data_IF_578590292505
#
_entry.id   IF_578590292505
#
_cell.length_a   1.000
_cell.length_b   1.000
_cell.length_c   1.000
_cell.angle_alpha   90.00
_cell.angle_beta   90.00
_cell.angle_gamma   90.00
#
_symmetry.space_group_name_H-M   'P 1'
#
loop_
_entity.id
_entity.type
_entity.pdbx_description
1 polymer ?
#
# COMPACT_ATOMS: atom_id res chain seq x y z
N UNK A 1 26.48 -9.81 -4.03
CA UNK A 1 26.78 -8.66 -4.13
C UNK A 1 25.24 -8.17 -3.61
N UNK A 2 24.39 -8.90 -3.48
CA UNK A 2 23.21 -8.02 -3.17
C UNK A 2 22.98 -8.19 -1.61
N UNK A 3 23.69 -8.55 -0.66
CA UNK A 3 23.75 -9.11 0.52
C UNK A 3 23.98 -7.91 1.27
N UNK A 4 25.06 -7.17 0.50
CA UNK A 4 25.07 -5.72 1.19
C UNK A 4 24.38 -4.61 0.77
N UNK A 5 23.27 -4.68 0.26
CA UNK A 5 22.24 -3.88 0.36
C UNK A 5 21.46 -4.41 1.05
N UNK A 6 20.79 -5.49 1.30
CA UNK A 6 19.79 -5.98 2.44
C UNK A 6 20.61 -5.77 4.00
N UNK A 7 21.92 -5.50 4.03
CA UNK A 7 22.51 -5.17 5.47
C UNK A 7 22.71 -3.40 5.35
N UNK A 8 22.57 -2.80 4.23
CA UNK A 8 22.29 -1.16 4.38
C UNK A 8 21.10 -1.36 4.84
N UNK A 9 19.94 -2.07 5.23
CA UNK A 9 18.60 -2.07 4.95
C UNK A 9 18.79 -2.63 6.73
N UNK A 10 19.68 -2.88 7.66
CA UNK A 10 20.01 -3.28 8.68
C UNK A 10 20.10 -2.79 9.42
N UNK A 11 21.90 -2.37 9.17
CA UNK A 11 23.07 -1.78 9.62
C UNK A 11 23.50 -0.27 9.90
N UNK A 12 24.61 0.23 9.83
CA UNK A 12 24.69 2.01 10.38
C UNK A 12 24.78 2.64 8.95
N UNK A 13 24.10 3.13 8.33
CA UNK A 13 23.91 4.36 7.48
C UNK A 13 25.13 4.43 6.46
N UNK A 14 25.90 4.84 6.91
CA UNK A 14 27.31 5.22 6.83
C UNK A 14 28.53 4.30 6.71
N UNK A 15 28.19 3.20 6.86
CA UNK A 15 29.61 2.15 6.78
C UNK A 15 29.08 1.23 5.10
N UNK A 16 27.74 1.42 4.98
CA UNK A 16 27.20 0.38 3.76
C UNK A 16 27.52 1.62 2.70
N UNK A 17 27.84 2.68 2.41
CA UNK A 17 27.73 4.02 1.13
C UNK A 17 28.66 3.79 0.40
N UNK A 18 30.08 2.89 0.38
CA UNK A 18 30.94 2.61 -0.53
C UNK A 18 30.15 1.15 -1.20
N UNK A 19 30.02 0.64 -0.49
CA UNK A 19 29.63 -0.85 -1.28
C UNK A 19 28.29 -0.38 -1.94
N UNK A 20 27.46 0.38 -1.83
CA UNK A 20 25.79 0.93 -2.36
C UNK A 20 26.71 1.94 -3.61
N UNK A 21 27.65 2.38 -3.80
CA UNK A 21 27.92 3.55 -4.77
C UNK A 21 28.46 2.25 -6.12
N UNK A 22 29.35 1.23 -5.34
CA UNK A 22 29.76 0.46 -6.66
C UNK A 22 28.51 -0.78 -6.94
N UNK A 23 27.33 -0.76 -6.34
CA UNK A 23 25.76 -1.66 -7.13
C UNK A 23 25.62 -0.58 -7.96
N UNK A 24 25.43 0.74 -7.91
CA UNK A 24 25.00 2.01 -8.59
C UNK A 24 25.72 1.86 -9.75
N UNK A 25 26.96 2.24 -9.80
CA UNK A 25 27.93 1.77 -10.42
C UNK A 25 27.60 1.04 -11.76
N UNK A 26 27.39 -0.23 -11.26
CA UNK A 26 27.58 -1.87 -11.64
C UNK A 26 26.00 -1.59 -12.54
N UNK A 27 24.67 -0.89 -11.93
CA UNK A 27 23.78 -0.60 -12.83
C UNK A 27 23.68 0.40 -14.38
N UNK A 28 24.41 1.17 -13.58
CA UNK A 28 24.61 2.60 -14.37
C UNK A 28 25.44 2.09 -15.65
N UNK A 29 26.12 0.40 -15.27
CA UNK A 29 26.98 0.66 -16.40
C UNK A 29 26.20 -0.96 -17.45
N UNK A 30 25.31 -1.32 -16.23
CA UNK A 30 24.23 -2.69 -17.29
C UNK A 30 23.33 -1.60 -18.08
N UNK A 31 23.11 -0.25 -17.68
CA UNK A 31 21.97 0.46 -18.29
C UNK A 31 22.92 0.67 -19.88
N UNK A 32 24.30 1.37 -19.94
CA UNK A 32 24.62 1.58 -20.93
C UNK A 32 24.95 0.26 -22.17
N UNK A 33 25.14 -0.48 -21.14
CA UNK A 33 25.34 -1.96 -21.92
C UNK A 33 24.09 -2.16 -22.75
N UNK A 34 22.95 -2.36 -21.91
CA UNK A 34 21.80 -2.35 -22.80
C UNK A 34 21.57 -1.42 -23.84
N UNK A 35 21.54 0.13 -23.58
CA UNK A 35 21.52 0.81 -24.73
C UNK A 35 22.37 0.84 -25.69
N UNK A 36 23.94 0.27 -26.08
CA UNK A 36 24.63 0.10 -26.80
C UNK A 36 24.24 -1.20 -27.40
N UNK A 37 23.90 -2.26 -26.72
CA UNK A 37 23.35 -3.36 -27.41
C UNK A 37 22.27 -2.88 -28.36
N UNK A 38 20.64 -2.18 -27.81
CA UNK A 38 20.02 -1.77 -28.40
C UNK A 38 19.88 -0.93 -29.80
N UNK A 39 21.05 -0.48 -29.89
CA UNK A 39 21.85 0.41 -30.75
C UNK A 39 22.27 -0.43 -31.77
N UNK A 40 23.53 -1.67 -31.23
CA UNK A 40 23.94 -2.13 -32.52
C UNK A 40 23.17 -3.14 -32.76
N UNK A 41 21.83 -3.41 -32.13
CA UNK A 41 21.08 -4.96 -32.77
C UNK A 41 20.38 -4.62 -34.16
N UNK A 42 20.91 -3.63 -34.82
CA UNK A 42 20.19 -3.16 -35.74
C UNK A 42 21.03 -3.14 -36.97
N UNK A 43 22.47 -3.71 -36.66
CA UNK A 43 23.40 -3.50 -37.51
C UNK A 43 24.28 -5.07 -37.79
N UNK A 44 23.95 -6.20 -36.68
CA UNK A 44 24.62 -7.13 -36.74
C UNK A 44 23.70 -8.27 -36.03
N UNK A 45 23.79 -9.79 -37.09
CA UNK A 45 23.35 -10.88 -36.20
C UNK A 45 24.90 -11.20 -35.51
N UNK A 46 24.51 -11.28 -34.37
CA UNK A 46 25.81 -12.12 -34.03
C UNK A 46 25.26 -12.70 -32.29
N UNK A 47 25.52 -13.92 -32.11
CA UNK A 47 25.13 -14.90 -31.25
C UNK A 47 25.61 -14.36 -29.88
N UNK A 48 25.65 -13.66 -29.10
CA UNK A 48 25.46 -13.06 -28.05
C UNK A 48 24.76 -14.09 -27.08
N UNK A 49 24.72 -15.06 -26.15
CA UNK A 49 23.79 -15.32 -24.90
C UNK A 49 23.86 -14.63 -24.04
N UNK A 50 24.38 -13.11 -23.85
CA UNK A 50 24.43 -12.43 -22.89
C UNK A 50 22.93 -11.56 -23.22
N UNK A 51 22.39 -11.57 -21.92
CA UNK A 51 20.95 -10.51 -21.81
C UNK A 51 21.20 -9.65 -20.64
N UNK A 52 20.68 -8.66 -20.78
CA UNK A 52 21.20 -7.57 -20.24
C UNK A 52 20.64 -7.59 -18.78
N UNK A 53 19.32 -8.46 -18.49
CA UNK A 53 18.55 -7.98 -17.53
C UNK A 53 18.18 -8.74 -16.31
N UNK A 54 19.16 -8.85 -15.67
CA UNK A 54 19.26 -9.60 -14.24
C UNK A 54 19.47 -8.77 -13.09
N UNK A 55 20.44 -8.04 -13.42
CA UNK A 55 20.53 -7.15 -12.28
C UNK A 55 19.63 -6.67 -11.43
N UNK A 56 19.47 -5.90 -12.50
CA UNK A 56 17.87 -4.37 -11.55
C UNK A 56 17.31 -5.75 -10.91
N UNK A 57 16.60 -6.66 -11.34
CA UNK A 57 15.44 -7.43 -11.27
C UNK A 57 16.01 -8.03 -9.44
N UNK A 58 17.33 -8.96 -9.56
CA UNK A 58 17.46 -9.63 -9.08
C UNK A 58 17.97 -8.44 -7.49
N UNK A 59 18.14 -7.11 -7.67
CA UNK A 59 18.58 -5.98 -6.58
C UNK A 59 16.66 -5.83 -5.96
N UNK A 60 15.91 -5.93 -6.91
CA UNK A 60 14.98 -5.10 -6.89
C UNK A 60 14.40 -6.42 -5.66
N UNK A 61 14.42 -7.55 -5.87
CA UNK A 61 13.74 -8.96 -5.69
C UNK A 61 14.19 -8.76 -4.21
N UNK A 62 15.65 -8.84 -3.81
CA UNK A 62 16.61 -8.52 -2.57
C UNK A 62 16.23 -7.33 -1.66
N UNK A 63 16.03 -6.16 -1.92
CA UNK A 63 15.50 -4.99 -1.68
C UNK A 63 14.25 -5.16 -0.89
N UNK A 64 13.44 -5.54 -2.08
CA UNK A 64 11.21 -6.05 -1.64
C UNK A 64 11.69 -7.02 -0.47
N UNK A 65 12.39 -8.35 -0.54
CA UNK A 65 12.42 -8.91 0.60
C UNK A 65 12.96 -8.10 1.84
N UNK A 66 13.92 -7.53 1.55
CA UNK A 66 14.52 -7.25 2.90
C UNK A 66 13.87 -5.96 3.59
N UNK A 67 13.04 -4.96 2.69
CA UNK A 67 12.29 -4.19 3.36
C UNK A 67 10.88 -4.92 3.82
N UNK A 68 10.28 -6.56 3.15
CA UNK A 68 9.03 -6.55 3.54
C UNK A 68 9.68 -7.38 5.42
N UNK A 69 10.59 -7.67 5.13
CA UNK A 69 11.07 -8.38 6.48
C UNK A 69 11.42 -7.10 7.96
N UNK A 70 11.01 -6.27 7.66
CA UNK A 70 10.88 -4.93 8.54
C UNK A 70 9.75 -4.73 8.85
N UNK A 71 8.76 -4.92 8.29
CA UNK A 71 7.47 -4.60 8.12
C UNK A 71 7.02 -5.50 9.72
N UNK A 72 6.41 -4.76 10.56
CA UNK A 72 6.23 -5.58 11.71
C UNK A 72 4.83 -6.64 11.11
N UNK A 73 5.15 -7.79 11.73
CA UNK A 73 3.98 -8.73 11.23
C UNK A 73 2.95 -8.61 11.99
N UNK A 74 1.75 -8.61 11.15
CA UNK A 74 0.87 -8.61 11.39
C UNK A 74 -0.29 -10.23 11.67
N UNK A 75 -0.17 -10.26 13.09
CA UNK A 75 -0.81 -11.65 13.36
C UNK A 75 -1.71 -12.10 12.66
N UNK A 76 -1.94 -13.51 13.01
CA UNK A 76 -2.70 -14.23 11.73
C UNK A 76 -3.93 -15.01 12.73
N UNK A 77 -4.22 -14.68 13.65
CA UNK A 77 -4.97 -15.09 14.72
C UNK A 77 -6.81 -14.75 14.15
N UNK A 78 -7.43 -15.45 14.62
CA UNK A 78 -8.94 -15.76 13.84
C UNK A 78 -9.66 -14.51 14.10
N UNK A 79 -9.41 -13.77 15.25
CA UNK A 79 -9.82 -12.79 16.04
C UNK A 79 -8.70 -11.44 15.85
N UNK A 80 -8.61 -10.49 14.76
CA UNK A 80 -8.06 -9.65 14.66
C UNK A 80 -8.98 -8.85 14.94
N UNK A 81 -8.84 -8.14 16.32
CA UNK A 81 -9.56 -7.03 16.58
C UNK A 81 -8.81 -5.46 16.15
N UNK A 82 -10.43 -5.14 15.88
CA UNK A 82 -9.98 -3.07 15.47
C UNK A 82 -8.65 -2.99 16.07
N UNK A 83 -8.44 -3.26 17.74
CA UNK A 83 -7.49 -2.18 18.04
C UNK A 83 -6.29 -2.78 17.72
N UNK A 84 -6.26 -4.56 17.33
CA UNK A 84 -4.63 -4.42 17.11
C UNK A 84 -4.83 -4.09 15.12
N UNK A 85 -5.31 -3.99 14.39
CA UNK A 85 -5.16 -3.57 13.17
C UNK A 85 -4.47 -1.69 13.34
N UNK A 86 -5.12 -1.11 14.20
CA UNK A 86 -5.20 0.21 14.63
C UNK A 86 -4.01 0.37 15.04
N UNK A 87 -3.08 -0.51 16.45
CA UNK A 87 -1.68 -0.58 16.62
C UNK A 87 -0.56 -1.17 15.59
N UNK A 88 -0.83 -1.91 14.70
CA UNK A 88 -0.56 -2.00 13.49
C UNK A 88 0.08 -1.13 12.62
N UNK A 89 -1.14 0.08 12.09
CA UNK A 89 -0.65 0.67 11.04
C UNK A 89 -0.24 1.84 12.08
N UNK A 90 -0.31 1.80 13.40
CA UNK A 90 0.75 3.31 14.23
C UNK A 90 1.76 2.73 14.33
N UNK A 91 2.34 1.24 13.83
CA UNK A 91 3.37 0.83 14.02
C UNK A 91 4.02 1.26 12.74
N UNK A 92 3.44 1.13 11.81
CA UNK A 92 3.92 1.45 9.92
C UNK A 92 4.32 2.77 9.70
N UNK A 93 3.27 3.45 10.84
CA UNK A 93 3.23 5.09 10.57
C UNK A 93 4.48 5.81 11.56
N UNK A 94 4.79 5.45 12.59
CA UNK A 94 5.66 5.58 13.31
C UNK A 94 7.31 4.91 13.75
N UNK A 95 7.20 3.48 12.88
CA UNK A 95 8.98 2.75 12.67
C UNK A 95 9.14 2.60 11.48
N UNK A 96 8.22 2.38 10.84
CA UNK A 96 8.79 1.24 9.50
C UNK A 96 8.60 2.83 8.58
N UNK A 97 7.84 3.90 8.30
CA UNK A 97 7.93 4.90 7.28
C UNK A 97 9.10 5.59 7.41
N UNK A 98 9.37 5.86 9.30
CA UNK A 98 10.70 6.93 9.19
C UNK A 98 11.61 6.08 9.07
N UNK A 99 11.97 5.05 8.81
CA UNK A 99 12.85 3.91 8.84
C UNK A 99 13.17 3.85 7.34
N UNK A 100 12.19 4.00 6.58
CA UNK A 100 12.64 4.51 4.98
C UNK A 100 13.27 5.65 4.83
N UNK A 101 12.49 6.49 5.49
CA UNK A 101 13.01 7.86 4.76
C UNK A 101 14.50 8.38 5.38
N UNK A 102 15.33 7.37 7.06
CA UNK A 102 16.06 7.54 7.57
C UNK A 102 17.31 7.09 6.29
N UNK A 103 16.97 6.03 5.31
CA UNK A 103 18.09 5.69 4.51
C UNK A 103 17.91 5.82 3.56
N UNK A 104 16.96 7.07 2.79
CA UNK A 104 16.99 7.36 1.21
C UNK A 104 18.13 8.64 0.79
N UNK A 105 18.70 8.94 1.82
CA UNK A 105 19.55 9.77 1.32
C UNK A 105 20.93 8.82 1.31
N UNK A 106 21.37 7.53 1.53
CA UNK A 106 22.23 7.18 1.38
C UNK A 106 21.88 6.59 0.05
N UNK A 107 20.93 5.96 0.15
CA UNK A 107 20.40 5.70 -1.52
C UNK A 107 20.27 6.66 -2.55
N UNK A 108 19.96 7.98 -2.30
CA UNK A 108 20.26 8.97 -3.19
C UNK A 108 22.02 9.09 -3.35
N UNK A 109 22.71 8.94 -2.37
CA UNK A 109 24.33 9.59 -2.99
C UNK A 109 24.53 8.08 -3.25
N UNK A 110 23.89 6.99 -3.08
CA UNK A 110 24.51 5.41 -3.96
C UNK A 110 23.99 5.36 -5.35
N UNK A 111 23.45 6.18 -6.20
CA UNK A 111 22.97 6.61 -7.10
C UNK A 111 21.55 5.27 -7.54
N UNK A 112 21.04 5.23 -6.34
CA UNK A 112 19.80 3.92 -5.94
C UNK A 112 18.69 4.46 -5.83
N UNK A 113 18.33 5.85 -5.45
CA UNK A 113 17.24 6.73 -4.79
C UNK A 113 15.62 5.72 -5.68
N UNK A 114 16.12 5.76 -7.17
CA UNK A 114 14.98 5.33 -8.19
C UNK A 114 14.16 3.95 -7.50
N UNK A 115 15.22 3.07 -7.71
CA UNK A 115 15.19 1.58 -7.19
C UNK A 115 14.74 1.18 -5.65
N UNK A 116 15.76 2.21 -4.84
CA UNK A 116 14.94 2.36 -3.29
C UNK A 116 13.31 2.17 -3.22
N UNK A 117 13.33 3.32 -3.99
CA UNK A 117 11.83 4.01 -3.78
C UNK A 117 10.85 3.26 -4.28
N UNK A 118 11.06 2.71 -5.60
CA UNK A 118 10.47 1.36 -6.31
C UNK A 118 10.05 0.01 -5.49
N UNK A 119 10.96 0.17 -4.73
CA UNK A 119 11.29 -1.38 -3.58
C UNK A 119 9.69 -0.88 -2.08
N UNK A 120 10.58 0.21 -1.73
CA UNK A 120 9.87 0.68 -0.53
C UNK A 120 8.26 0.80 -1.39
N UNK A 121 7.57 1.70 -2.15
CA UNK A 121 6.54 1.20 -2.94
C UNK A 121 5.74 0.02 -2.88
N UNK A 122 6.48 -1.40 -3.36
CA UNK A 122 6.23 -2.66 -4.11
C UNK A 122 5.96 -3.33 -1.85
N UNK A 123 6.81 -3.40 -1.42
CA UNK A 123 6.52 -3.62 -0.01
C UNK A 123 5.69 -3.12 0.62
N UNK A 124 5.46 -2.08 0.73
CA UNK A 124 4.14 -1.17 1.90
C UNK A 124 2.99 -1.71 0.31
N UNK A 125 2.95 -1.76 -0.37
CA UNK A 125 1.47 -1.60 -0.79
C UNK A 125 1.41 -3.43 -1.32
N UNK A 126 2.25 -4.07 -1.06
CA UNK A 126 1.77 -5.61 -1.11
C UNK A 126 1.76 -5.99 0.13
N UNK A 127 2.12 -5.38 1.32
CA UNK A 127 1.51 -6.14 2.97
C UNK A 127 0.56 -5.05 2.84
N UNK A 128 -0.27 -4.02 2.52
CA UNK A 128 -1.45 -3.23 2.76
C UNK A 128 -2.52 -4.09 2.05
N UNK A 129 -1.74 -4.66 0.72
CA UNK A 129 -2.74 -5.79 0.30
C UNK A 129 -2.66 -6.95 0.70
N UNK A 130 -2.23 -7.24 1.11
CA UNK A 130 -1.98 -8.39 2.46
C UNK A 130 -3.47 -8.06 3.47
N UNK A 131 -3.07 -7.10 4.28
CA UNK A 131 -4.06 -6.54 5.22
C UNK A 131 -5.74 -6.96 4.48
N UNK A 132 -5.72 -5.84 2.83
CA UNK A 132 -7.20 -5.85 2.48
C UNK A 132 -7.70 -7.29 2.40
N UNK A 133 -7.02 -8.17 1.55
CA UNK A 133 -7.48 -9.59 1.00
C UNK A 133 -7.90 -10.58 1.86
N UNK A 134 -7.54 -10.24 3.91
CA UNK A 134 -8.27 -11.18 4.59
C UNK A 134 -9.86 -11.29 4.29
N UNK A 135 -10.50 -12.75 4.59
CA UNK A 135 -11.12 -13.11 3.88
C UNK A 135 -12.34 -12.58 4.78
N UNK A 136 -12.73 -12.33 5.96
CA UNK A 136 -13.59 -11.18 6.39
C UNK A 136 -12.96 -9.92 7.11
N UNK A 137 -13.09 -9.37 6.63
CA UNK A 137 -12.64 -7.86 7.12
C UNK A 137 -14.03 -7.10 7.43
N UNK A 138 -14.19 -6.52 8.59
CA UNK A 138 -15.47 -5.77 8.84
C UNK A 138 -15.86 -4.77 8.67
N UNK A 139 -16.28 -3.43 8.03
CA UNK A 139 -16.78 -2.39 7.74
C UNK A 139 -15.73 -1.55 8.32
N UNK A 140 -15.55 -1.35 9.49
CA UNK A 140 -15.26 -0.36 10.27
C UNK A 140 -13.48 -1.08 10.59
N UNK A 141 -13.34 -2.32 10.10
CA UNK A 141 -11.45 -2.11 9.65
C UNK A 141 -10.92 -1.71 8.37
N UNK A 142 -12.01 -2.50 7.63
CA UNK A 142 -11.72 -1.09 5.98
C UNK A 142 -11.61 -0.32 6.01
N UNK A 143 -12.64 0.58 6.93
CA UNK A 143 -12.37 2.10 7.02
C UNK A 143 -11.18 3.07 7.55
N UNK A 144 -10.77 1.84 9.00
CA UNK A 144 -9.33 2.33 9.28
C UNK A 144 -7.96 2.67 8.45
N UNK A 145 -8.15 0.96 7.49
CA UNK A 145 -6.79 1.19 6.48
C UNK A 145 -7.24 2.10 5.34
N UNK A 146 -8.15 2.47 5.09
CA UNK A 146 -9.17 3.72 4.46
C UNK A 146 -8.22 5.09 4.74
N UNK A 147 -8.77 5.06 6.00
CA UNK A 147 -8.13 7.03 6.73
C UNK A 147 -7.10 6.84 6.31
N UNK A 148 -6.43 5.60 7.38
CA UNK A 148 -5.12 5.77 7.27
C UNK A 148 -4.21 6.11 6.21
N UNK A 149 -4.03 5.76 4.74
CA UNK A 149 -4.01 5.43 3.74
C UNK A 149 -4.27 6.76 3.04
N UNK A 150 -5.91 7.68 3.45
CA UNK A 150 -5.94 8.77 2.81
C UNK A 150 -5.21 9.68 3.43
N UNK A 151 -4.76 9.58 5.02
CA UNK A 151 -3.84 10.07 6.07
C UNK A 151 -2.75 10.69 5.35
N UNK A 152 -1.71 9.43 5.22
CA UNK A 152 -0.47 9.39 4.36
C UNK A 152 -0.77 10.09 3.36
N UNK A 153 -1.45 9.83 2.21
CA UNK A 153 -2.09 10.36 0.98
C UNK A 153 -2.17 11.79 1.24
N UNK A 154 -2.64 12.68 1.71
CA UNK A 154 -3.01 13.93 2.57
C UNK A 154 -1.87 14.12 3.18
N UNK A 155 -1.04 13.52 3.69
CA UNK A 155 0.15 14.66 4.65
C UNK A 155 1.34 14.69 3.04
N UNK A 156 1.66 14.10 2.09
CA UNK A 156 2.62 14.13 1.50
C UNK A 156 1.65 14.71 0.31
N UNK A 157 0.57 15.04 0.21
CA UNK A 157 0.41 16.15 -1.14
C UNK A 157 -0.28 17.52 -0.28
N UNK A 158 -0.67 17.84 1.04
CA UNK A 158 -1.40 19.05 1.52
C UNK A 158 0.12 19.75 1.68
N UNK A 159 1.36 19.24 1.95
CA UNK A 159 2.38 19.88 2.58
C UNK A 159 3.33 20.58 1.16
N UNK A 160 2.63 21.21 0.72
CA UNK A 160 3.31 22.36 -0.34
C UNK A 160 2.88 23.68 0.12
N UNK A 161 3.85 24.21 0.72
CA UNK A 161 4.13 25.53 0.81
C UNK A 161 5.53 26.10 0.95
N UNK A 162 6.30 27.09 -0.21
CA UNK A 162 6.98 27.64 -0.27
C UNK A 162 7.83 27.98 1.32
N UNK A 163 9.11 27.52 1.51
CA UNK A 163 10.35 27.27 2.41
C UNK A 163 10.13 26.83 4.01
N UNK A 164 10.81 25.78 3.42
CA UNK A 164 11.86 24.76 5.03
C UNK A 164 12.21 23.65 3.98
N UNK A 165 13.48 23.40 3.92
CA UNK A 165 14.35 22.65 3.25
C UNK A 165 13.38 20.78 3.27
N UNK A 166 13.04 20.27 2.10
CA UNK A 166 12.07 18.80 1.87
C UNK A 166 13.31 17.90 2.50
N UNK A 167 12.60 16.88 2.99
CA UNK A 167 13.49 15.93 3.95
C UNK A 167 11.97 14.64 4.13
N UNK A 168 10.52 15.24 3.45
CA UNK A 168 10.05 14.02 3.50
C UNK A 168 10.07 13.28 2.72
N UNK A 169 9.88 11.64 3.07
CA UNK A 169 9.88 10.77 1.76
C UNK A 169 8.40 11.11 0.62
N UNK A 170 8.30 11.58 -0.47
CA UNK A 170 7.26 11.31 -1.35
C UNK A 170 7.55 9.98 -1.95
N UNK A 171 6.46 9.37 -1.44
CA UNK A 171 5.76 7.86 -1.68
C UNK A 171 5.47 8.75 -3.39
N UNK A 172 5.79 8.23 -4.45
CA UNK A 172 4.94 7.85 -5.49
C UNK A 172 3.45 7.60 -5.00
N UNK A 173 2.94 9.18 -5.14
CA UNK A 173 1.42 9.70 -5.49
C UNK A 173 0.49 8.64 -5.64
N UNK A 174 0.97 7.94 -7.02
CA UNK A 174 0.04 6.91 -7.67
C UNK A 174 0.18 5.81 -6.87
N UNK A 175 1.15 5.16 -5.93
CA UNK A 175 1.20 3.80 -5.13
C UNK A 175 0.05 4.45 -4.24
N UNK A 176 0.15 5.35 -3.21
CA UNK A 176 -0.74 5.68 -1.97
C UNK A 176 -2.31 5.77 -2.39
N UNK A 177 -2.48 6.34 -3.74
CA UNK A 177 -4.26 6.35 -4.23
C UNK A 177 -4.21 5.59 -4.72
N UNK A 178 -3.63 4.14 -5.26
CA UNK A 178 -4.19 2.80 -5.96
C UNK A 178 -4.58 2.05 -4.44
N UNK A 179 -3.59 2.26 -3.39
CA UNK A 179 -4.21 1.43 -2.10
C UNK A 179 -5.06 2.17 -1.45
N UNK A 180 -5.69 3.66 -2.00
CA UNK A 180 -6.37 4.34 -1.55
C UNK A 180 -7.97 3.92 -1.73
N UNK A 181 -8.00 3.41 -3.11
CA UNK A 181 -8.85 3.40 -3.84
C UNK A 181 -9.46 2.02 -3.90
N UNK A 182 -8.14 0.64 -3.86
CA UNK A 182 -8.29 -0.54 -3.86
C UNK A 182 -8.97 -1.37 -2.28
N UNK A 183 -8.45 0.05 -1.02
CA UNK A 183 -9.08 -0.37 -0.08
C UNK A 183 -10.65 0.36 -0.16
N UNK A 184 -10.96 1.08 -0.85
CA UNK A 184 -12.32 1.68 -0.75
C UNK A 184 -13.23 0.52 -1.79
N UNK A 185 -12.75 0.17 -2.92
CA UNK A 185 -13.69 -0.83 -3.35
C UNK A 185 -13.84 -2.05 -2.57
N UNK A 186 -12.75 -2.21 -1.47
CA UNK A 186 -13.27 -3.49 -0.96
C UNK A 186 -14.10 -3.25 0.38
N UNK A 187 -14.28 -2.09 0.55
CA UNK A 187 -15.04 -1.26 1.68
C UNK A 187 -16.57 -1.08 1.22
N UNK A 188 -16.85 -0.91 -0.25
CA UNK A 188 -17.88 -0.71 -0.40
C UNK A 188 -18.54 -2.05 -0.56
N UNK A 189 -17.64 -3.26 -0.90
CA UNK A 189 -18.19 -4.50 -1.03
C UNK A 189 -18.55 -5.07 0.21
N UNK A 190 -18.16 -4.50 1.53
CA UNK A 190 -18.25 -5.32 2.56
C UNK A 190 -19.40 -4.80 3.03
N UNK A 191 -19.87 -3.18 2.94
CA UNK A 191 -20.83 -2.57 2.72
C UNK A 191 -22.03 -3.36 2.33
N UNK A 192 -21.94 -2.98 0.81
CA UNK A 192 -22.64 -3.95 0.00
C UNK A 192 -23.19 -5.42 0.95
N UNK A 193 -22.46 -6.28 1.09
CA UNK A 193 -22.81 -7.42 1.96
C UNK A 193 -23.26 -7.56 3.14
N UNK A 194 -23.01 -6.63 4.09
CA UNK A 194 -23.48 -6.24 5.07
C UNK A 194 -24.98 -5.87 5.18
N UNK A 195 -25.07 -5.29 4.14
CA UNK A 195 -26.67 -4.70 3.90
C UNK A 195 -27.30 -5.74 3.27
N UNK A 196 -27.02 -6.79 2.53
CA UNK A 196 -27.62 -7.59 2.19
C UNK A 196 -27.83 -8.57 2.95
N UNK A 197 -26.97 -8.88 4.01
CA UNK A 197 -27.33 -9.80 5.00
C UNK A 197 -28.43 -9.53 6.18
N UNK A 198 -28.63 -7.74 6.15
CA UNK A 198 -29.38 -6.99 6.67
C UNK A 198 -31.05 -7.09 6.87
N UNK A 199 -30.65 -7.17 5.68
CA UNK A 199 -32.34 -7.19 4.72
C UNK A 199 -32.33 -8.68 5.06
N UNK A 200 -31.90 -9.73 4.83
CA UNK A 200 -32.45 -10.39 4.73
C UNK A 200 -32.69 -11.47 5.90
N UNK A 201 -32.18 -10.92 6.94
CA UNK A 201 -32.55 -10.84 8.37
C UNK A 201 -33.76 -10.24 9.04
N UNK A 202 -33.64 -9.47 8.28
CA UNK A 202 -35.32 -8.79 8.73
C UNK A 202 -36.31 -9.12 7.89
N UNK A 203 -36.39 -9.52 6.33
CA UNK A 203 -37.44 -10.12 6.01
C UNK A 203 -37.65 -11.65 6.59
N UNK A 204 -36.85 -12.48 7.46
CA UNK A 204 -36.52 -13.70 7.63
C UNK A 204 -38.13 -14.41 8.10
N UNK A 205 -38.48 -15.16 7.35
CA UNK A 205 -39.72 -15.94 7.97
C UNK A 205 -39.90 -16.58 9.36
N UNK A 206 -40.38 -16.06 10.05
CA UNK A 206 -39.80 -16.88 11.16
C UNK A 206 -39.52 -15.97 12.79
N UNK A 207 -39.05 -14.44 12.34
CA UNK A 207 -38.59 -13.93 13.31
C UNK A 207 -39.93 -12.69 13.77
N UNK A 208 -40.05 -11.79 15.36
CA UNK A 208 -40.53 -11.29 15.54
C UNK A 208 -40.57 -9.86 14.53
N UNK A 209 -41.10 -8.85 13.84
CA UNK A 209 -40.79 -7.56 13.59
C UNK A 209 -40.14 -6.37 13.75
N UNK A 210 -38.83 -6.75 14.08
CA UNK A 210 -38.14 -5.71 15.10
C UNK A 210 -36.98 -5.09 13.80
N UNK A 211 -37.33 -5.70 13.02
CA UNK A 211 -36.15 -5.08 11.69
C UNK A 211 -36.16 -3.99 10.89
N UNK A 212 -37.24 -3.39 11.04
CA UNK A 212 -37.05 -2.23 10.24
C UNK A 212 -36.27 -1.37 10.16
N UNK A 213 -36.03 -0.99 11.95
CA UNK A 213 -35.30 0.12 12.33
C UNK A 213 -33.93 -0.29 12.12
N UNK A 214 -33.67 -1.72 12.60
CA UNK A 214 -32.15 -1.82 12.34
C UNK A 214 -31.52 -1.59 10.79
N UNK A 215 -32.32 -2.04 9.94
CA UNK A 215 -31.81 -1.27 8.68
C UNK A 215 -31.62 -0.46 8.48
N UNK A 216 -32.23 0.73 8.94
CA UNK A 216 -32.16 2.05 8.96
C UNK A 216 -31.12 2.74 9.58
N UNK A 217 -30.66 1.89 10.95
CA UNK A 217 -29.85 2.22 11.99
C UNK A 217 -28.48 1.92 11.15
N UNK A 218 -28.43 0.68 10.55
CA UNK A 218 -26.98 0.36 10.06
C UNK A 218 -26.91 0.99 8.91
N UNK A 219 -27.49 1.25 8.14
CA UNK A 219 -27.70 2.50 6.97
C UNK A 219 -26.96 3.46 6.94
N UNK A 220 -27.76 4.06 8.28
CA UNK A 220 -26.84 5.41 8.75
C UNK A 220 -26.10 5.51 9.80
N UNK A 221 -25.61 4.30 10.27
CA UNK A 221 -24.20 4.59 11.27
C UNK A 221 -22.93 4.49 10.13
N UNK A 222 -23.40 3.53 9.05
CA UNK A 222 -22.34 3.63 8.11
C UNK A 222 -21.90 4.43 7.21
N UNK A 223 -23.28 5.15 7.00
CA UNK A 223 -22.73 6.66 5.61
C UNK A 223 -22.22 7.79 6.74
N UNK A 224 -22.77 8.08 8.45
CA UNK A 224 -22.01 9.28 9.31
C UNK A 224 -20.52 8.38 9.73
N UNK A 225 -20.57 7.13 9.92
CA UNK A 225 -19.49 7.05 9.86
C UNK A 225 -17.90 6.91 8.75
N UNK A 226 -18.42 7.20 7.30
CA UNK A 226 -17.58 7.31 6.52
C UNK A 226 -17.67 8.87 5.86
N UNK A 227 -18.42 9.78 6.51
CA UNK A 227 -18.43 11.21 6.17
C UNK A 227 -17.77 11.71 7.27
N UNK A 228 -17.31 11.06 8.69
CA UNK A 228 -15.95 11.38 9.29
C UNK A 228 -14.88 11.32 8.97
N UNK A 229 -14.97 10.80 7.58
CA UNK A 229 -13.64 10.27 6.91
C UNK A 229 -13.76 11.11 6.21
N UNK A 230 -14.50 11.03 5.02
CA UNK A 230 -14.36 11.90 3.89
C UNK A 230 -16.13 11.88 3.21
N UNK A 231 -16.22 12.73 2.45
CA UNK A 231 -17.37 12.90 2.19
C UNK A 231 -17.64 12.32 1.19
N UNK A 232 -17.12 12.56 -0.26
CA UNK A 232 -16.75 11.51 -1.19
C UNK A 232 -17.09 9.85 -0.66
N UNK A 233 -16.19 9.07 0.48
CA UNK A 233 -16.72 7.92 0.55
C UNK A 233 -18.19 8.06 0.92
N UNK A 234 -18.46 9.04 1.91
CA UNK A 234 -20.08 8.51 2.22
C UNK A 234 -21.29 8.74 1.23
N UNK A 235 -21.15 8.90 0.34
CA UNK A 235 -21.76 9.28 -1.08
C UNK A 235 -21.41 8.34 -1.56
N UNK A 236 -20.31 7.36 -1.67
CA UNK A 236 -20.61 6.42 -2.57
C UNK A 236 -20.66 5.09 -1.71
N UNK A 237 -20.71 5.08 0.07
CA UNK A 237 -21.62 4.20 0.73
C UNK A 237 -22.57 4.67 0.89
N UNK A 238 -23.15 5.46 0.73
CA UNK A 238 -24.51 5.82 0.77
C UNK A 238 -25.60 5.08 -1.05
N UNK A 239 -24.66 5.37 -2.08
CA UNK A 239 -24.92 5.11 -2.82
C UNK A 239 -25.36 3.19 -3.65
N UNK A 240 -24.19 2.71 -2.65
CA UNK A 240 -24.03 0.96 -2.33
C UNK A 240 -25.23 0.66 -1.59
N UNK A 241 -25.38 1.50 -0.29
CA UNK A 241 -26.82 1.28 0.69
C UNK A 241 -27.75 0.78 -0.53
N UNK A 242 -28.15 2.07 -1.12
CA UNK A 242 -29.68 2.40 -1.65
C UNK A 242 -29.63 1.31 -2.76
N UNK A 243 -28.65 1.83 -3.56
CA UNK A 243 -28.90 -0.16 -4.93
C UNK A 243 -28.72 -0.95 -3.71
N UNK A 244 -28.42 -1.74 -3.10
CA UNK A 244 -29.12 -3.00 -2.03
C UNK A 244 -30.13 -3.01 -1.83
N UNK A 245 -30.17 -1.94 -1.22
CA UNK A 245 -32.43 -1.91 -0.73
C UNK A 245 -33.36 -2.24 -1.82
N UNK A 246 -32.53 -1.03 -3.01
CA UNK A 246 -33.21 -1.62 -4.68
C UNK A 246 -33.80 -3.00 -4.88
N UNK A 247 -32.11 -3.42 -5.07
CA UNK A 247 -32.54 -4.80 -5.68
C UNK A 247 -32.87 -5.75 -4.68
N UNK A 248 -32.57 -5.77 -3.57
CA UNK A 248 -33.84 -6.70 -2.82
C UNK A 248 -35.04 -6.12 -2.63
N UNK A 249 -35.88 -5.67 -3.59
CA UNK A 249 -36.73 -4.72 -3.48
C UNK A 249 -37.93 -5.67 -4.77
N UNK A 250 -36.60 -5.79 -5.57
CA UNK A 250 -37.32 -6.25 -7.27
C UNK A 250 -37.43 -7.72 -7.03
#
# INVERSE_FOLDING_TARGET
MWTVVGEALTGNDRTFLEPLKSVGESLKWEKQKEAEWLVNGQEMESVSTWSPNFWRKDLEENLIQSMTAQIPPFGSSANTDETALKQHLNQLEMAFLPSLEHRRDVFKEAGLLITYTHCCHTSLSCHLSTLTDRNHLSFSQCLLIYEWGLKIYNSETCLRPRQIPQHSFSLDVQCLMWIVLKTEEKLLAVTQKEVENALKEAFDIGKPPCADAAVIQILTEKTETAKRVSKSLSEKVEAVCLEECLRFLE
#
